data_IF_728510552527
#
_entry.id   IF_728510552527
#
_cell.length_a   1.000
_cell.length_b   1.000
_cell.length_c   1.000
_cell.angle_alpha   90.00
_cell.angle_beta   90.00
_cell.angle_gamma   90.00
#
_symmetry.space_group_name_H-M   'P 1'
#
loop_
_entity.id
_entity.type
_entity.pdbx_description
1 polymer ?
#
# COMPACT_ATOMS: atom_id res chain seq x y z
N UNK A 1 -47.83 6.59 12.12
CA UNK A 1 -47.15 6.10 11.75
C UNK A 1 -46.72 4.27 12.35
N UNK A 2 -46.26 4.41 13.37
CA UNK A 2 -46.01 2.81 14.34
C UNK A 2 -47.38 2.62 14.64
N UNK A 3 -48.01 3.47 15.17
CA UNK A 3 -49.52 3.13 15.70
C UNK A 3 -50.41 2.38 15.07
N UNK A 4 -50.30 2.76 12.97
CA UNK A 4 -50.85 1.88 12.64
C UNK A 4 -50.33 0.62 11.65
N UNK A 5 -49.01 0.46 12.48
CA UNK A 5 -48.18 -0.51 12.27
C UNK A 5 -49.07 -1.98 12.99
N UNK A 6 -48.87 -1.22 14.17
CA UNK A 6 -49.35 -2.24 15.06
C UNK A 6 -50.68 -2.45 15.66
N UNK A 7 -51.70 -1.29 14.93
CA UNK A 7 -52.77 -1.97 14.65
C UNK A 7 -53.00 -3.07 13.74
N UNK A 8 -52.65 -2.36 12.56
CA UNK A 8 -52.53 -3.79 11.37
C UNK A 8 -51.76 -4.62 11.21
N UNK A 9 -50.86 -4.93 12.41
CA UNK A 9 -49.73 -5.66 12.17
C UNK A 9 -48.75 -6.33 11.08
N UNK A 10 -48.76 -5.10 10.01
CA UNK A 10 -48.03 -5.22 8.98
C UNK A 10 -47.61 -3.72 8.83
N UNK A 11 -46.27 -4.01 7.85
CA UNK A 11 -45.05 -2.90 7.48
C UNK A 11 -44.66 -3.15 6.24
N UNK A 12 -44.38 -2.52 5.38
CA UNK A 12 -44.43 -2.53 4.43
C UNK A 12 -42.73 -2.75 4.29
N UNK A 13 -41.73 -3.70 3.23
CA UNK A 13 -40.88 -4.20 3.14
C UNK A 13 -39.89 -2.80 2.77
N UNK A 14 -39.90 -2.11 2.08
CA UNK A 14 -39.23 -1.34 1.45
C UNK A 14 -38.82 0.16 2.60
N UNK A 15 -40.66 -0.07 3.42
CA UNK A 15 -40.23 1.02 5.06
C UNK A 15 -39.25 0.23 5.99
N UNK A 16 -39.60 -0.98 5.93
CA UNK A 16 -38.87 -1.48 7.13
C UNK A 16 -37.24 -1.86 6.61
N UNK A 17 -36.91 -2.01 5.81
CA UNK A 17 -35.61 -1.77 4.81
C UNK A 17 -34.79 -0.27 5.22
N UNK A 18 -35.64 0.47 5.43
CA UNK A 18 -34.76 1.96 5.64
C UNK A 18 -34.77 2.16 7.09
N UNK A 19 -35.49 1.44 7.74
CA UNK A 19 -35.43 1.73 9.93
C UNK A 19 -33.92 1.59 10.07
N UNK A 20 -33.43 1.88 10.67
CA UNK A 20 -32.00 1.58 11.33
C UNK A 20 -32.13 0.21 12.12
N UNK A 21 -31.44 -0.51 12.68
CA UNK A 21 -30.93 -1.88 13.18
C UNK A 21 -32.06 -1.89 14.76
N UNK A 22 -31.63 -0.44 15.54
CA UNK A 22 -31.72 0.03 16.94
C UNK A 22 -33.54 0.31 16.39
N UNK A 23 -33.98 0.66 15.49
CA UNK A 23 -35.18 1.12 15.49
C UNK A 23 -36.38 -0.22 14.33
N UNK A 24 -36.01 -1.04 14.34
CA UNK A 24 -36.41 -2.16 13.57
C UNK A 24 -36.55 -3.38 14.86
N UNK A 25 -35.56 -3.02 16.02
CA UNK A 25 -35.55 -4.12 17.09
C UNK A 25 -36.84 -3.57 17.93
N UNK A 26 -37.08 -2.04 18.26
CA UNK A 26 -37.79 -1.49 18.75
C UNK A 26 -39.51 -1.90 18.33
N UNK A 27 -39.33 -2.04 17.20
CA UNK A 27 -40.90 -2.09 16.46
C UNK A 27 -41.15 -3.59 16.47
N UNK A 28 -40.20 -4.98 16.28
CA UNK A 28 -40.31 -6.31 16.72
C UNK A 28 -40.93 -6.31 17.75
N UNK A 29 -40.36 -5.60 19.02
CA UNK A 29 -40.64 -5.92 20.66
C UNK A 29 -42.15 -5.09 20.68
N UNK A 30 -42.22 -4.11 20.29
CA UNK A 30 -44.13 -3.44 20.05
C UNK A 30 -44.99 -4.37 19.51
N UNK A 31 -44.62 -5.01 18.31
CA UNK A 31 -45.34 -6.07 17.65
C UNK A 31 -45.47 -6.65 18.22
N UNK A 32 -44.67 -7.70 19.06
CA UNK A 32 -44.64 -8.97 19.83
C UNK A 32 -45.53 -8.49 21.03
N UNK A 33 -45.19 -7.46 21.75
CA UNK A 33 -46.42 -7.03 22.91
C UNK A 33 -47.83 -6.66 22.40
N UNK A 34 -47.84 -6.34 21.16
CA UNK A 34 -49.56 -6.12 20.84
C UNK A 34 -49.81 -7.36 20.46
N UNK A 35 -49.26 -8.52 19.84
CA UNK A 35 -49.66 -9.52 19.96
C UNK A 35 -49.95 -10.58 21.15
N UNK A 36 -49.28 -10.09 22.15
CA UNK A 36 -49.39 -10.82 22.97
C UNK A 36 -50.40 -10.40 23.66
N UNK A 37 -50.51 -9.05 23.91
CA UNK A 37 -51.71 -8.35 24.42
C UNK A 37 -53.44 -8.72 23.74
N UNK A 38 -53.18 -9.17 22.50
CA UNK A 38 -54.59 -9.16 21.79
C UNK A 38 -55.06 -10.42 22.10
N UNK A 39 -53.80 -11.39 21.95
CA UNK A 39 -53.73 -12.82 22.71
C UNK A 39 -54.83 -13.19 23.96
N UNK A 40 -53.96 -12.55 24.90
CA UNK A 40 -54.65 -12.79 26.55
C UNK A 40 -55.40 -12.12 26.68
N UNK A 41 -56.18 -10.55 25.69
CA UNK A 41 -57.48 -10.61 25.35
C UNK A 41 -58.37 -10.98 25.22
N UNK A 42 -57.92 -12.20 24.04
CA UNK A 42 -59.14 -13.42 22.99
C UNK A 42 -59.11 -14.38 24.60
N UNK A 43 -58.07 -14.73 24.71
CA UNK A 43 -57.93 -15.75 26.13
C UNK A 43 -58.78 -15.34 27.04
N UNK A 44 -58.78 -14.44 27.47
CA UNK A 44 -59.91 -14.01 28.69
C UNK A 44 -61.19 -13.94 28.53
N UNK A 45 -61.29 -13.83 27.14
CA UNK A 45 -62.84 -13.11 26.50
C UNK A 45 -63.06 -14.49 25.93
N UNK A 46 -62.81 -15.48 25.88
CA UNK A 46 -63.35 -16.76 25.34
C UNK A 46 -63.02 -17.41 26.80
N UNK A 47 -62.87 -17.35 27.84
CA UNK A 47 -62.86 -17.40 29.30
C UNK A 47 -63.86 -16.93 29.93
N UNK A 48 -64.66 -16.24 29.63
CA UNK A 48 -65.53 -15.47 29.98
C UNK A 48 -66.69 -16.17 29.02
N UNK A 49 -66.38 -15.94 28.03
CA UNK A 49 -67.58 -16.69 26.98
C UNK A 49 -68.06 -17.97 27.52
N UNK A 50 -66.74 -18.88 28.31
CA UNK A 50 -67.11 -20.21 28.72
C UNK A 50 -67.56 -19.97 29.94
N UNK A 51 -67.63 -19.20 30.91
CA UNK A 51 -68.38 -19.02 32.07
C UNK A 51 -69.73 -18.72 32.06
N UNK A 52 -70.14 -18.05 31.09
CA UNK A 52 -71.51 -17.48 30.54
C UNK A 52 -72.36 -18.24 29.70
N UNK A 53 -71.70 -19.58 29.32
CA UNK A 53 -72.06 -20.35 28.66
C UNK A 53 -72.64 -20.02 26.81
N UNK A 54 -72.42 -18.61 26.63
CA UNK A 54 -73.10 -17.81 25.61
C UNK A 54 -71.33 -18.24 24.64
N UNK A 55 -70.96 -19.93 24.20
CA UNK A 55 -70.24 -19.70 23.46
C UNK A 55 -70.16 -18.99 22.22
N UNK A 56 -69.10 -18.17 21.38
CA UNK A 56 -69.40 -17.38 20.29
C UNK A 56 -69.66 -18.60 19.70
N UNK A 57 -70.86 -18.48 18.34
CA UNK A 57 -70.22 -19.20 17.67
C UNK A 57 -69.19 -19.33 16.84
N UNK A 58 -68.56 -20.80 16.68
CA UNK A 58 -67.02 -20.78 16.03
C UNK A 58 -67.07 -19.92 15.05
N UNK A 59 -66.64 -18.38 15.03
CA UNK A 59 -66.06 -18.17 13.66
C UNK A 59 -66.04 -19.05 12.31
N UNK A 60 -66.94 -19.35 11.50
CA UNK A 60 -66.67 -20.53 10.50
C UNK A 60 -65.76 -19.40 9.39
N UNK A 61 -64.51 -19.96 10.49
CA UNK A 61 -63.43 -19.47 9.25
C UNK A 61 -63.72 -20.83 8.57
N UNK A 62 -63.80 -20.36 7.14
CA UNK A 62 -64.16 -20.09 5.66
C UNK A 62 -63.42 -21.63 6.01
N UNK A 63 -64.48 -23.21 5.93
CA UNK A 63 -63.60 -24.08 6.04
C UNK A 63 -61.97 -24.78 5.70
N UNK A 64 -61.11 -24.32 6.47
CA UNK A 64 -59.68 -25.11 6.27
C UNK A 64 -60.16 -26.20 6.35
N UNK A 65 -60.50 -27.57 5.74
CA UNK A 65 -60.90 -28.67 5.44
C UNK A 65 -59.14 -29.29 5.71
N UNK A 66 -58.54 -28.49 6.26
CA UNK A 66 -56.62 -29.44 7.04
C UNK A 66 -57.56 -29.65 8.59
N UNK A 67 -58.18 -30.22 8.51
CA UNK A 67 -57.67 -30.87 10.16
C UNK A 67 -56.87 -32.20 10.07
N UNK A 68 -56.04 -32.03 11.10
CA UNK A 68 -54.75 -33.19 11.29
C UNK A 68 -55.47 -34.46 11.70
N UNK A 69 -55.78 -35.17 10.47
CA UNK A 69 -55.77 -36.97 10.80
C UNK A 69 -54.23 -37.53 11.10
N UNK A 70 -53.74 -37.78 11.80
CA UNK A 70 -53.53 -38.82 12.78
C UNK A 70 -53.40 -40.13 12.05
N UNK A 71 -52.47 -40.55 11.90
CA UNK A 71 -52.19 -42.31 11.27
C UNK A 71 -51.91 -43.03 12.73
N UNK A 72 -53.07 -44.08 12.39
CA UNK A 72 -52.82 -44.87 13.69
C UNK A 72 -51.95 -45.85 13.19
N UNK A 73 -51.51 -46.76 14.82
CA UNK A 73 -50.77 -48.07 14.26
C UNK A 73 -51.92 -49.30 14.29
N UNK A 74 -50.86 -50.44 14.84
CA UNK A 74 -52.04 -51.90 14.56
C UNK A 74 -52.40 -51.70 15.62
N UNK A 75 -51.85 -51.31 16.62
CA UNK A 75 -52.20 -51.00 18.20
C UNK A 75 -54.20 -49.97 18.42
N UNK A 76 -53.88 -49.46 17.39
CA UNK A 76 -54.90 -48.19 17.77
C UNK A 76 -54.47 -47.25 18.03
N UNK A 77 -53.01 -46.81 18.28
CA UNK A 77 -52.18 -45.46 18.84
C UNK A 77 -52.02 -44.84 17.73
N UNK A 78 -51.56 -43.63 17.96
CA UNK A 78 -50.73 -42.61 16.75
C UNK A 78 -49.71 -43.13 16.31
N UNK A 79 -49.36 -43.64 15.13
CA UNK A 79 -47.92 -43.90 14.57
C UNK A 79 -46.95 -42.66 14.39
N UNK A 80 -45.85 -43.34 15.48
CA UNK A 80 -44.91 -42.37 15.33
C UNK A 80 -43.60 -43.39 15.01
N UNK A 81 -42.88 -42.27 14.24
CA UNK A 81 -41.65 -43.00 13.35
C UNK A 81 -40.63 -42.03 14.12
N UNK A 82 -39.69 -42.70 14.41
CA UNK A 82 -37.94 -42.37 15.03
C UNK A 82 -37.28 -42.66 13.99
N UNK A 83 -36.74 -41.71 13.64
CA UNK A 83 -35.44 -41.51 12.91
C UNK A 83 -34.49 -42.95 13.46
N UNK A 84 -34.23 -43.54 12.55
CA UNK A 84 -33.35 -44.25 13.13
C UNK A 84 -33.83 -45.56 13.66
N UNK A 85 -34.91 -46.01 13.91
CA UNK A 85 -35.14 -47.17 14.72
C UNK A 85 -36.50 -47.96 13.29
N UNK A 86 -36.18 -47.53 12.31
CA UNK A 86 -37.02 -48.40 11.52
C UNK A 86 -36.02 -49.59 10.69
N UNK A 87 -36.51 -50.58 10.25
CA UNK A 87 -36.00 -51.66 9.45
C UNK A 87 -34.72 -51.22 8.24
N UNK A 88 -33.68 -51.24 8.06
CA UNK A 88 -32.63 -50.91 7.29
C UNK A 88 -32.38 -49.16 7.75
N UNK A 89 -32.90 -48.16 8.58
CA UNK A 89 -32.27 -47.04 8.46
C UNK A 89 -31.01 -47.03 9.64
N UNK A 90 -30.16 -45.93 8.95
CA UNK A 90 -29.11 -45.77 10.45
C UNK A 90 -29.75 -45.04 11.23
N UNK A 91 -29.07 -45.18 12.32
CA UNK A 91 -29.38 -44.62 13.79
C UNK A 91 -29.35 -43.41 13.31
N UNK A 92 -29.83 -42.43 14.80
CA UNK A 92 -29.61 -41.06 14.18
C UNK A 92 -28.25 -40.40 14.54
N UNK A 93 -27.68 -41.24 15.88
CA UNK A 93 -26.68 -41.22 16.50
C UNK A 93 -25.48 -41.00 15.06
N UNK A 94 -25.39 -42.07 13.76
CA UNK A 94 -24.85 -42.10 13.21
C UNK A 94 -24.38 -41.00 11.82
N UNK A 95 -25.93 -41.10 11.99
CA UNK A 95 -26.31 -39.56 10.45
C UNK A 95 -25.34 -38.33 11.19
N UNK A 96 -25.97 -38.51 12.62
CA UNK A 96 -25.57 -36.77 13.44
C UNK A 96 -24.03 -36.85 13.35
N UNK A 97 -23.40 -37.86 13.79
CA UNK A 97 -21.92 -37.77 13.22
C UNK A 97 -21.64 -37.62 11.74
N UNK A 98 -21.88 -38.55 11.16
CA UNK A 98 -21.83 -37.83 9.55
C UNK A 98 -22.07 -36.92 9.31
N UNK A 99 -22.64 -36.42 9.72
CA UNK A 99 -22.90 -34.56 9.49
C UNK A 99 -22.29 -33.46 10.12
N UNK A 100 -21.75 -34.26 11.69
CA UNK A 100 -20.87 -33.15 12.07
C UNK A 100 -19.49 -33.32 11.46
N UNK A 101 -18.58 -34.71 10.92
CA UNK A 101 -17.64 -34.86 10.41
C UNK A 101 -17.59 -34.33 9.00
N UNK A 102 -18.58 -34.12 8.43
CA UNK A 102 -18.34 -33.90 6.81
C UNK A 102 -18.36 -32.07 7.28
N UNK A 103 -19.42 -31.40 8.41
CA UNK A 103 -19.01 -29.91 8.49
C UNK A 103 -17.77 -29.69 8.66
N UNK A 104 -16.98 -30.77 9.73
CA UNK A 104 -15.67 -30.47 9.89
C UNK A 104 -14.85 -30.54 9.21
N UNK A 105 -14.92 -31.47 8.18
CA UNK A 105 -14.30 -31.30 6.65
C UNK A 105 -13.89 -30.45 5.72
N UNK A 106 -15.42 -29.48 5.78
CA UNK A 106 -15.21 -28.41 4.73
C UNK A 106 -15.19 -27.34 5.53
N UNK A 107 -14.78 -27.12 6.99
CA UNK A 107 -14.16 -26.15 7.29
C UNK A 107 -12.42 -26.60 7.25
N UNK A 108 -12.20 -27.39 7.30
CA UNK A 108 -10.76 -28.20 7.94
C UNK A 108 -10.34 -27.68 6.57
N UNK A 109 -11.17 -27.54 5.13
CA UNK A 109 -10.67 -27.50 3.45
C UNK A 109 -10.45 -25.91 3.49
N UNK A 110 -11.55 -25.14 4.21
CA UNK A 110 -11.38 -23.92 4.30
C UNK A 110 -10.11 -22.98 4.66
N UNK A 111 -9.95 -23.51 5.68
CA UNK A 111 -8.70 -23.40 6.69
C UNK A 111 -7.57 -23.37 6.10
N UNK A 112 -7.00 -25.17 5.78
CA UNK A 112 -6.17 -25.22 4.39
C UNK A 112 -6.41 -24.17 3.17
N UNK A 113 -7.25 -23.88 2.77
CA UNK A 113 -7.24 -22.88 1.59
C UNK A 113 -6.81 -21.33 2.00
N UNK A 114 -6.88 -20.96 3.08
CA UNK A 114 -6.91 -19.99 3.57
C UNK A 114 -5.40 -20.04 3.97
N UNK A 115 -4.90 -20.66 4.68
CA UNK A 115 -3.15 -21.16 4.73
C UNK A 115 -2.50 -21.34 3.71
N UNK A 116 -3.30 -22.12 2.57
CA UNK A 116 -2.64 -21.73 1.46
C UNK A 116 -2.50 -20.62 0.64
N UNK A 117 -3.43 -19.50 0.49
CA UNK A 117 -3.38 -18.34 -0.07
C UNK A 117 -2.37 -17.70 0.79
N UNK A 118 -2.54 -18.04 1.68
CA UNK A 118 -1.17 -16.99 2.87
C UNK A 118 0.27 -17.21 2.42
N UNK A 119 0.45 -18.70 2.26
CA UNK A 119 1.68 -19.61 1.73
C UNK A 119 2.27 -18.57 0.22
N UNK A 120 0.77 -19.06 -0.59
CA UNK A 120 1.20 -17.94 -1.79
C UNK A 120 1.38 -15.94 -1.76
N UNK A 121 0.94 -15.70 -1.05
CA UNK A 121 0.83 -14.26 -0.59
C UNK A 121 2.72 -13.94 -0.17
N UNK A 122 3.00 -15.51 0.65
CA UNK A 122 4.24 -14.66 1.23
C UNK A 122 5.08 -15.64 0.35
N UNK A 123 5.10 -16.30 -0.61
CA UNK A 123 6.24 -17.10 -1.95
C UNK A 123 6.25 -15.80 -2.88
N UNK A 124 4.95 -15.34 -2.76
CA UNK A 124 5.03 -14.01 -4.12
C UNK A 124 5.61 -13.00 -4.10
N UNK A 125 5.44 -12.36 -2.46
CA UNK A 125 6.21 -11.30 -1.43
C UNK A 125 7.97 -11.30 -1.78
N UNK A 126 8.00 -12.90 -1.20
CA UNK A 126 9.51 -13.38 -1.26
C UNK A 126 10.46 -13.25 -2.73
N UNK A 127 9.53 -13.67 -3.73
CA UNK A 127 10.01 -13.15 -5.06
C UNK A 127 9.86 -12.19 -5.53
N UNK A 128 8.91 -11.46 -5.07
CA UNK A 128 8.95 -9.65 -5.09
C UNK A 128 10.00 -8.56 -4.73
N UNK A 129 10.35 -9.16 -3.38
CA UNK A 129 11.77 -8.71 -2.58
C UNK A 129 13.00 -9.29 -3.02
N UNK A 130 13.31 -10.43 -3.56
CA UNK A 130 14.30 -10.66 -4.05
C UNK A 130 14.49 -10.17 -5.82
N UNK A 131 13.66 -10.24 -6.52
CA UNK A 131 13.83 -9.60 -7.46
C UNK A 131 14.02 -7.80 -7.64
N UNK A 132 13.64 -7.04 -6.25
CA UNK A 132 13.77 -5.84 -5.74
C UNK A 132 15.14 -5.99 -5.21
N UNK A 133 15.61 -6.92 -4.89
CA UNK A 133 17.04 -7.01 -3.96
C UNK A 133 17.96 -6.76 -5.35
N UNK A 134 17.51 -7.89 -6.23
CA UNK A 134 18.99 -7.88 -7.26
C UNK A 134 18.55 -6.69 -8.11
N UNK A 135 17.67 -6.29 -8.34
CA UNK A 135 17.28 -4.56 -9.18
C UNK A 135 18.27 -3.39 -8.74
N UNK A 136 18.07 -3.83 -7.55
CA UNK A 136 19.35 -2.72 -6.32
C UNK A 136 20.54 -3.06 -6.28
N UNK A 137 20.85 -4.57 -6.28
CA UNK A 137 22.41 -4.48 -6.72
C UNK A 137 23.00 -4.25 -7.81
N UNK A 138 22.25 -4.45 -8.72
CA UNK A 138 22.77 -4.01 -10.46
C UNK A 138 22.48 -2.48 -10.59
N UNK A 139 21.77 -1.68 -9.37
CA UNK A 139 21.93 -0.14 -9.52
C UNK A 139 22.77 0.13 -8.76
N UNK A 140 23.27 -0.22 -7.81
CA UNK A 140 24.51 -0.22 -7.02
C UNK A 140 25.45 -0.20 -7.62
N UNK A 141 25.63 -1.59 -8.06
CA UNK A 141 26.83 -1.35 -9.78
C UNK A 141 26.92 -0.32 -10.55
N UNK A 142 26.33 -0.47 -10.92
CA UNK A 142 25.68 0.81 -12.37
C UNK A 142 26.69 2.50 -11.38
N UNK A 143 26.00 2.89 -10.78
CA UNK A 143 26.65 4.20 -9.39
C UNK A 143 27.73 3.94 -9.53
N UNK A 144 28.27 2.48 -8.43
CA UNK A 144 29.67 2.39 -8.67
C UNK A 144 30.62 2.69 -9.60
N UNK A 145 30.80 1.71 -10.84
CA UNK A 145 31.39 2.32 -12.19
C UNK A 145 31.27 3.75 -12.72
N UNK A 146 30.33 4.37 -12.46
CA UNK A 146 30.04 5.98 -12.90
C UNK A 146 30.62 6.78 -11.62
N UNK A 147 30.81 6.06 -10.56
CA UNK A 147 31.99 7.06 -9.86
C UNK A 147 32.66 6.90 -9.91
N UNK A 148 33.18 5.81 -10.45
CA UNK A 148 34.84 5.84 -10.88
C UNK A 148 34.96 6.19 -11.82
N UNK A 149 33.96 6.29 -13.19
CA UNK A 149 34.54 6.72 -14.60
C UNK A 149 34.81 8.46 -14.04
N UNK A 150 34.01 9.13 -13.13
CA UNK A 150 33.67 10.45 -12.75
C UNK A 150 34.98 10.19 -11.75
N UNK A 151 35.69 9.87 -11.07
CA UNK A 151 37.13 10.22 -10.49
C UNK A 151 38.15 9.54 -11.61
N UNK A 152 38.47 8.76 -12.47
CA UNK A 152 38.92 8.96 -13.46
C UNK A 152 39.12 10.08 -14.40
N UNK A 153 37.77 10.54 -15.18
CA UNK A 153 37.78 12.00 -15.57
C UNK A 153 38.20 12.96 -14.44
N UNK A 154 38.41 13.11 -13.74
CA UNK A 154 39.46 14.22 -12.98
C UNK A 154 40.22 14.00 -12.73
N UNK A 155 40.66 12.60 -12.44
CA UNK A 155 42.75 12.71 -12.49
C UNK A 155 43.06 12.70 -13.72
N UNK A 156 41.85 12.38 -15.12
CA UNK A 156 42.77 13.05 -16.43
C UNK A 156 42.63 14.34 -16.47
N UNK A 157 41.83 15.02 -15.90
CA UNK A 157 41.82 16.82 -16.17
C UNK A 157 42.46 17.56 -15.25
N UNK A 158 42.92 16.67 -14.09
CA UNK A 158 43.94 17.40 -13.37
C UNK A 158 45.41 17.23 -14.10
N UNK A 159 45.89 16.23 -14.53
CA UNK A 159 46.68 15.86 -15.62
C UNK A 159 46.85 16.62 -16.63
N UNK A 160 45.69 17.03 -17.37
CA UNK A 160 45.80 18.19 -18.00
C UNK A 160 46.24 19.55 -18.08
N UNK A 161 45.64 19.56 -16.77
CA UNK A 161 46.21 20.99 -16.56
C UNK A 161 47.28 21.03 -15.88
N UNK A 162 47.33 20.06 -15.23
CA UNK A 162 49.04 20.43 -14.85
C UNK A 162 50.39 20.80 -16.16
N UNK A 163 49.82 19.29 -17.55
CA UNK A 163 50.52 19.97 -18.50
C UNK A 163 50.62 20.98 -19.23
N UNK A 164 49.28 21.62 -19.06
CA UNK A 164 49.41 23.09 -19.03
C UNK A 164 49.78 24.20 -18.87
N UNK A 165 50.01 23.82 -17.18
CA UNK A 165 50.37 24.56 -16.19
C UNK A 165 52.12 24.91 -16.63
N UNK A 166 52.56 23.19 -17.12
CA UNK A 166 53.99 23.27 -17.26
C UNK A 166 54.66 23.85 -18.69
N UNK A 167 53.67 23.73 -19.50
CA UNK A 167 53.93 24.06 -21.19
C UNK A 167 54.01 26.10 -20.85
N UNK A 168 52.58 26.59 -19.90
CA UNK A 168 53.22 27.83 -19.23
C UNK A 168 54.37 28.51 -19.15
N UNK A 169 54.79 27.37 -18.02
CA UNK A 169 56.01 27.71 -17.67
C UNK A 169 57.51 27.64 -18.38
N UNK A 170 57.16 26.79 -19.56
CA UNK A 170 58.52 26.48 -20.51
C UNK A 170 57.76 27.72 -21.41
N UNK A 171 57.01 28.20 -21.68
CA UNK A 171 56.68 29.74 -22.62
C UNK A 171 57.55 30.78 -21.89
N UNK A 172 57.08 30.88 -20.84
CA UNK A 172 57.59 31.73 -19.89
C UNK A 172 58.43 31.93 -19.69
N UNK A 173 59.81 30.86 -19.74
CA UNK A 173 61.12 30.46 -19.46
C UNK A 173 62.22 31.11 -20.97
N UNK A 174 60.97 30.55 -22.14
CA UNK A 174 61.66 31.18 -22.96
C UNK A 174 61.70 32.71 -23.69
N UNK A 175 60.55 33.13 -23.77
CA UNK A 175 60.39 34.34 -23.10
C UNK A 175 60.85 35.22 -22.34
N UNK A 176 61.21 34.90 -21.15
CA UNK A 176 62.56 35.39 -20.15
C UNK A 176 63.90 34.80 -20.80
N UNK A 177 63.99 34.16 -21.44
CA UNK A 177 65.21 33.74 -22.11
C UNK A 177 65.71 34.11 -23.52
N UNK A 178 64.52 35.05 -24.19
CA UNK A 178 64.89 35.90 -25.34
C UNK A 178 65.17 37.33 -25.04
N UNK A 179 63.82 37.47 -23.70
CA UNK A 179 64.53 38.91 -23.22
C UNK A 179 65.97 39.08 -22.60
N UNK A 180 66.17 38.24 -22.16
CA UNK A 180 68.28 38.46 -21.36
C UNK A 180 68.94 38.31 -22.77
N UNK A 181 68.41 37.94 -23.86
CA UNK A 181 69.48 37.80 -24.93
C UNK A 181 69.60 39.13 -25.69
N UNK A 182 68.33 39.45 -25.41
CA UNK A 182 68.22 41.19 -26.24
C UNK A 182 69.22 41.71 -24.79
N UNK A 183 68.79 41.85 -24.25
CA UNK A 183 69.15 42.89 -23.01
C UNK A 183 70.54 42.80 -23.28
N UNK A 184 71.35 41.55 -23.52
CA UNK A 184 72.87 41.12 -22.97
C UNK A 184 73.25 41.98 -24.96
N UNK A 185 72.57 42.11 -25.92
CA UNK A 185 72.92 42.74 -26.37
C UNK A 185 72.64 44.00 -26.68
N UNK A 186 71.67 44.83 -26.36
CA UNK A 186 71.30 46.27 -26.03
C UNK A 186 72.55 46.99 -25.32
N UNK A 187 73.04 45.83 -24.33
CA UNK A 187 73.85 46.26 -23.23
C UNK A 187 75.40 46.49 -23.81
N UNK A 188 75.67 45.60 -24.80
CA UNK A 188 76.94 45.41 -25.66
C UNK A 188 76.77 46.89 -26.36
N UNK A 189 76.11 46.68 -27.11
CA UNK A 189 75.58 48.50 -27.67
C UNK A 189 75.73 49.93 -27.19
N UNK A 190 74.62 49.56 -25.80
CA UNK A 190 75.29 50.64 -25.34
C UNK A 190 76.49 50.73 -23.84
N UNK A 191 77.19 49.72 -24.03
CA UNK A 191 78.84 50.18 -23.97
C UNK A 191 79.36 50.44 -24.60
N UNK A 192 79.15 50.17 -26.19
CA UNK A 192 79.87 50.31 -27.32
C UNK A 192 79.78 52.14 -27.36
N UNK A 193 78.79 52.45 -27.63
CA UNK A 193 78.03 53.48 -27.57
C UNK A 193 78.93 54.69 -26.31
N UNK A 194 78.66 53.95 -25.29
CA UNK A 194 79.09 54.89 -24.27
C UNK A 194 80.79 54.65 -24.35
N UNK A 195 81.22 54.15 -24.57
CA UNK A 195 82.60 54.27 -24.75
C UNK A 195 83.22 55.16 -25.94
N UNK A 196 82.41 54.80 -27.10
CA UNK A 196 82.73 56.15 -27.95
C UNK A 196 82.44 57.32 -27.83
N UNK A 197 81.27 57.60 -26.58
CA UNK A 197 81.12 59.07 -26.39
C UNK A 197 82.45 59.53 -25.44
N UNK A 198 82.94 58.72 -24.36
CA UNK A 198 84.00 58.98 -24.08
C UNK A 198 85.30 59.09 -24.93
N UNK A 199 85.28 58.39 -25.28
CA UNK A 199 86.94 58.87 -26.07
C UNK A 199 86.83 60.46 -27.23
N UNK A 200 85.11 60.14 -27.60
CA UNK A 200 84.79 61.40 -28.21
C UNK A 200 84.92 63.05 -27.09
N UNK A 201 84.73 62.54 -25.69
CA UNK A 201 85.20 63.72 -24.63
C UNK A 201 86.65 63.99 -24.21
N UNK A 202 87.28 62.63 -24.49
CA UNK A 202 88.90 62.93 -24.16
C UNK A 202 89.60 63.17 -25.04
N UNK A 203 88.74 63.35 -26.42
CA UNK A 203 89.81 64.03 -27.84
C UNK A 203 89.02 65.78 -27.80
N UNK A 204 87.75 65.54 -27.29
CA UNK A 204 87.28 67.41 -26.99
C UNK A 204 87.85 67.88 -26.11
N UNK A 205 88.35 67.03 -24.81
CA UNK A 205 89.28 67.61 -23.65
C UNK A 205 90.78 68.04 -23.81
N UNK A 206 91.06 67.24 -25.15
CA UNK A 206 92.44 67.78 -25.76
C UNK A 206 92.68 68.87 -27.00
N UNK A 207 91.46 68.52 -27.53
CA UNK A 207 91.20 69.67 -28.50
C UNK A 207 90.62 71.22 -28.30
N UNK A 208 90.30 70.86 -26.78
CA UNK A 208 89.96 72.19 -25.93
C UNK A 208 91.51 72.88 -25.29
N UNK A 209 92.42 71.89 -24.57
CA UNK A 209 93.54 72.00 -24.50
C UNK A 209 94.29 72.97 -25.31
N UNK A 210 94.12 72.05 -26.48
CA UNK A 210 95.33 72.67 -28.09
C UNK A 210 94.50 74.27 -28.38
N UNK A 211 93.14 74.43 -27.82
CA UNK A 211 92.87 75.71 -28.17
C UNK A 211 93.42 76.67 -26.98
N UNK A 212 93.66 76.11 -25.94
CA UNK A 212 94.07 77.41 -24.80
C UNK A 212 95.47 77.77 -24.70
N UNK A 213 95.98 76.99 -26.00
CA UNK A 213 97.38 77.34 -25.78
C UNK A 213 98.33 77.76 -27.27
N UNK A 214 96.92 78.67 -27.96
CA UNK A 214 97.07 79.75 -28.84
C UNK A 214 96.63 80.87 -28.32
#
# INVERSE_FOLDING_TARGET
MLQQILHDMYIDPELLAELGDVQKHILFYKMREEQLRRWKERETWEALAQDEGLRPPKTKRAASDKHIQWLLGADGEVWVWIMGEGPGDKPYEEISEELIAERARLQAQKEAEELWRQKEAEITKKFRDALANEKARILAEKWKVEMEDRKAAKVLEERIHEEFKRKEEEERKRGEEQIRLQEEQRAKELYWTLKQAQLHCQDSEKEEREWEEQ
#
